data_IF_938164045802
#
_entry.id   IF_938164045802
#
_cell.length_a   1.000
_cell.length_b   1.000
_cell.length_c   1.000
_cell.angle_alpha   90.00
_cell.angle_beta   90.00
_cell.angle_gamma   90.00
#
_symmetry.space_group_name_H-M   'P 1'
#
loop_
_entity.id
_entity.type
_entity.pdbx_description
1 polymer ?
#
# COMPACT_ATOMS: atom_id res chain seq x y z
N UNK A 1 -11.80 25.39 -3.59
CA UNK A 1 -12.63 25.94 -2.24
C UNK A 1 -14.29 26.78 -2.48
N UNK A 2 -13.11 28.03 -3.22
CA UNK A 2 -14.83 29.07 -3.82
C UNK A 2 -15.54 28.65 -3.90
N UNK A 3 -15.62 28.11 -5.28
CA UNK A 3 -16.73 27.68 -6.33
C UNK A 3 -17.23 26.24 -6.20
N UNK A 4 -16.09 25.38 -5.44
CA UNK A 4 -16.40 23.94 -5.12
C UNK A 4 -16.56 23.18 -6.64
N UNK A 5 -15.61 23.75 -7.38
CA UNK A 5 -15.66 23.45 -8.98
C UNK A 5 -14.00 23.45 -9.28
N UNK A 6 -13.25 22.46 -10.09
CA UNK A 6 -12.10 22.05 -10.51
C UNK A 6 -11.99 21.71 -12.11
N UNK A 7 -11.16 22.46 -12.68
CA UNK A 7 -11.07 21.56 -14.04
C UNK A 7 -10.02 20.46 -14.27
N UNK A 8 -10.45 19.36 -14.90
CA UNK A 8 -9.53 18.27 -14.99
C UNK A 8 -9.71 17.86 -16.48
N UNK A 9 -7.96 18.19 -17.32
CA UNK A 9 -8.02 17.05 -18.33
C UNK A 9 -8.40 16.17 -17.98
N UNK A 10 -9.55 14.93 -18.99
CA UNK A 10 -9.51 13.84 -18.71
C UNK A 10 -8.07 12.77 -19.35
N UNK A 11 -7.39 11.90 -18.20
CA UNK A 11 -6.32 10.89 -18.61
C UNK A 11 -6.83 9.65 -19.86
N UNK A 12 -5.47 9.49 -20.29
CA UNK A 12 -5.88 7.97 -20.41
C UNK A 12 -5.77 7.42 -19.55
N UNK A 13 -6.39 5.12 -19.29
CA UNK A 13 -6.14 4.80 -18.27
C UNK A 13 -5.25 3.65 -18.66
N UNK A 14 -4.01 2.84 -17.92
CA UNK A 14 -4.01 2.02 -17.80
C UNK A 14 -4.29 1.01 -16.98
N UNK A 15 -4.49 -0.22 -17.49
CA UNK A 15 -4.92 -1.41 -16.71
C UNK A 15 -3.97 -2.29 -16.37
N UNK A 16 -3.89 -2.71 -15.44
CA UNK A 16 -3.46 -3.86 -14.35
C UNK A 16 -4.00 -4.49 -13.85
N UNK A 17 -3.81 -5.86 -14.54
CA UNK A 17 -4.65 -6.99 -14.12
C UNK A 17 -3.99 -7.50 -12.67
N UNK A 18 -4.34 -8.44 -11.73
CA UNK A 18 -3.76 -9.28 -11.34
C UNK A 18 -4.56 -10.43 -11.35
N UNK A 19 -3.93 -11.33 -11.65
CA UNK A 19 -4.60 -12.76 -11.86
C UNK A 19 -3.83 -14.12 -10.21
N UNK A 20 -5.13 -14.44 -10.07
CA UNK A 20 -4.98 -15.25 -8.76
C UNK A 20 -4.83 -14.42 -7.38
N UNK A 21 -4.41 -14.97 -6.01
CA UNK A 21 -4.66 -14.61 -4.50
C UNK A 21 -2.80 -14.82 -4.74
N UNK A 22 -2.29 -13.60 -3.67
CA UNK A 22 -1.04 -13.33 -3.43
C UNK A 22 -0.44 -14.16 -2.72
N UNK A 23 0.94 -14.65 -2.34
CA UNK A 23 1.00 -15.56 -1.65
C UNK A 23 0.79 -14.64 -0.21
N UNK A 24 0.71 -15.76 0.86
CA UNK A 24 0.81 -15.05 2.34
C UNK A 24 1.78 -14.32 2.89
N UNK A 25 2.80 -14.69 2.39
CA UNK A 25 4.20 -13.39 2.55
C UNK A 25 4.57 -12.20 1.39
N UNK A 26 3.32 -12.25 0.68
CA UNK A 26 3.67 -11.35 -0.38
C UNK A 26 1.83 -10.21 -0.08
N UNK A 27 2.45 -8.94 -0.29
CA UNK A 27 1.46 -8.38 0.50
C UNK A 27 1.32 -7.29 -1.08
N UNK A 28 0.48 -6.46 -1.33
CA UNK A 28 -0.30 -5.27 -2.35
C UNK A 28 0.98 -4.13 -2.61
N UNK A 29 1.53 -3.80 -1.08
CA UNK A 29 3.79 -3.08 -1.26
C UNK A 29 4.22 -4.17 -1.77
N UNK A 30 4.30 -4.99 -2.54
CA UNK A 30 5.12 -6.10 -3.55
C UNK A 30 4.79 -5.96 -4.37
N UNK A 31 3.01 -6.22 -5.06
CA UNK A 31 2.77 -5.47 -6.06
C UNK A 31 3.06 -4.33 -6.74
N UNK A 32 2.46 -3.28 -6.15
CA UNK A 32 2.72 -2.11 -6.46
C UNK A 32 4.48 -1.85 -6.81
N UNK A 33 5.44 -2.05 -6.18
CA UNK A 33 6.44 -1.90 -6.24
C UNK A 33 6.96 -2.54 -7.60
N UNK A 34 6.62 -3.65 -7.74
CA UNK A 34 6.72 -4.35 -9.04
C UNK A 34 6.31 -3.78 -10.50
N UNK A 35 5.41 -3.63 -10.61
CA UNK A 35 4.59 -1.90 -11.22
C UNK A 35 5.89 -1.43 -11.37
N UNK A 36 5.68 -0.48 -10.31
CA UNK A 36 6.64 0.78 -10.63
C UNK A 36 8.23 0.33 -11.25
N UNK A 37 8.77 -0.85 -10.76
CA UNK A 37 9.96 -1.00 -11.33
C UNK A 37 9.72 -1.73 -12.72
N UNK A 38 8.78 -2.01 -13.00
CA UNK A 38 8.61 -2.74 -14.60
C UNK A 38 8.43 -1.52 -15.77
N UNK A 39 7.63 -0.07 -14.77
CA UNK A 39 7.43 0.99 -15.54
C UNK A 39 8.03 2.11 -15.29
N UNK A 40 9.05 1.52 -14.36
CA UNK A 40 9.63 3.31 -14.33
C UNK A 40 8.46 4.48 -13.57
N UNK A 41 9.38 5.62 -12.97
CA UNK A 41 8.72 6.19 -12.21
C UNK A 41 7.98 7.33 -13.09
N UNK A 42 8.10 7.48 -14.51
CA UNK A 42 7.52 8.31 -15.87
C UNK A 42 6.10 7.19 -16.01
N UNK A 43 6.22 6.01 -16.02
CA UNK A 43 5.63 5.05 -16.75
C UNK A 43 3.92 5.20 -16.96
N UNK A 44 3.44 5.79 -15.40
CA UNK A 44 2.43 6.29 -15.40
C UNK A 44 1.99 7.58 -16.28
N UNK A 45 2.80 8.48 -16.49
CA UNK A 45 2.65 9.96 -16.58
C UNK A 45 1.40 10.33 -17.32
N UNK A 46 1.02 11.69 -16.89
CA UNK A 46 -0.73 11.75 -16.84
C UNK A 46 -1.94 11.01 -17.05
N UNK A 47 -1.18 9.63 -17.11
CA UNK A 47 -2.55 8.32 -16.89
C UNK A 47 -3.43 7.84 -15.65
N UNK A 48 -4.05 7.80 -15.65
CA UNK A 48 -5.02 6.93 -14.64
C UNK A 48 -4.33 5.55 -14.53
N UNK A 49 -3.73 4.63 -13.49
CA UNK A 49 -3.79 3.37 -12.90
C UNK A 49 -4.67 2.79 -12.64
N UNK A 50 -5.56 2.10 -13.56
CA UNK A 50 -6.45 1.02 -13.17
C UNK A 50 -6.04 -0.51 -12.25
N UNK A 51 -6.41 -0.47 -11.35
CA UNK A 51 -6.19 -2.20 -11.14
C UNK A 51 -7.67 -2.51 -10.60
N UNK A 52 -6.94 -4.30 -11.55
CA UNK A 52 -8.37 -5.29 -11.71
C UNK A 52 -7.95 -6.82 -11.18
N UNK A 53 -8.76 -7.42 -11.67
CA UNK A 53 -8.62 -8.98 -11.80
C UNK A 53 -8.50 -9.58 -10.51
N UNK A 54 -8.74 -10.85 -10.36
CA UNK A 54 -8.68 -11.53 -9.21
C UNK A 54 -8.23 -11.89 -8.09
N UNK A 55 -6.98 -11.01 -8.12
CA UNK A 55 -5.84 -10.91 -6.89
C UNK A 55 -6.67 -9.71 -6.31
N UNK A 56 -6.83 -8.37 -6.79
CA UNK A 56 -7.81 -6.93 -6.41
C UNK A 56 -8.74 -7.55 -5.99
N UNK A 57 -9.79 -8.63 -6.72
CA UNK A 57 -10.78 -8.94 -5.68
C UNK A 57 -10.63 -9.32 -4.57
N UNK A 58 -9.80 -10.19 -4.73
CA UNK A 58 -9.32 -10.86 -2.80
C UNK A 58 -8.78 -10.28 -2.00
N UNK A 59 -8.01 -8.81 -2.46
CA UNK A 59 -7.23 -7.60 -1.64
C UNK A 59 -8.32 -7.13 -0.46
N UNK A 60 -8.00 -7.00 0.59
CA UNK A 60 -8.74 -5.96 2.04
C UNK A 60 -8.69 -4.85 1.18
N UNK A 61 -9.61 -3.89 1.97
CA UNK A 61 -9.45 -2.45 1.50
C UNK A 61 -8.18 -1.38 1.86
N UNK A 62 -7.48 -2.20 2.74
CA UNK A 62 -6.19 -1.06 3.03
C UNK A 62 -5.19 -2.12 2.80
N UNK A 63 -5.23 -3.01 1.62
CA UNK A 63 -4.10 -3.70 1.00
C UNK A 63 -4.47 -2.59 -0.80
N UNK A 64 -5.71 -2.22 -0.69
CA UNK A 64 -6.08 -1.61 -2.20
C UNK A 64 -5.92 -0.42 -1.77
N UNK A 65 -5.64 0.45 -0.66
CA UNK A 65 -5.13 1.53 -0.45
C UNK A 65 -3.76 2.06 -0.48
N UNK A 66 -2.91 0.57 -0.43
CA UNK A 66 -1.58 0.79 -0.24
C UNK A 66 -1.29 0.65 -1.86
N UNK A 67 -2.09 -0.01 -3.01
CA UNK A 67 -2.00 -0.22 -4.33
C UNK A 67 -1.82 1.56 -5.23
N UNK A 68 -3.21 2.08 -4.68
CA UNK A 68 -3.76 3.16 -5.29
C UNK A 68 -2.77 4.40 -4.86
N UNK A 69 -2.44 4.19 -3.34
CA UNK A 69 -1.51 5.29 -2.72
C UNK A 69 -0.11 5.79 -3.60
N UNK A 70 0.31 4.60 -4.10
CA UNK A 70 1.66 4.85 -4.60
C UNK A 70 1.54 4.61 -6.29
N UNK A 71 0.52 5.07 -6.76
CA UNK A 71 0.41 5.48 -8.30
C UNK A 71 1.48 6.55 -8.51
N UNK A 72 1.54 7.35 -7.80
CA UNK A 72 2.01 8.80 -7.94
C UNK A 72 3.51 8.57 -7.78
N UNK A 73 4.66 7.38 -7.37
CA UNK A 73 5.19 6.98 -7.59
C UNK A 73 6.18 6.45 -9.02
N UNK A 74 5.07 6.51 -9.81
CA UNK A 74 4.95 5.77 -11.15
C UNK A 74 4.46 7.28 -12.00
N UNK A 75 4.38 8.27 -11.74
CA UNK A 75 4.07 9.73 -12.14
C UNK A 75 2.29 9.59 -12.88
N UNK A 76 1.33 8.66 -11.98
CA UNK A 76 0.13 8.92 -12.40
C UNK A 76 -0.75 9.94 -12.27
N UNK A 77 -1.52 10.08 -12.86
CA UNK A 77 -2.32 11.59 -12.24
C UNK A 77 -3.22 10.74 -11.27
N UNK A 78 -4.19 9.51 -10.98
CA UNK A 78 -4.61 9.05 -10.06
C UNK A 78 -4.10 7.41 -9.87
N UNK A 79 -4.33 6.31 -8.90
CA UNK A 79 -5.23 5.28 -8.89
C UNK A 79 -6.13 4.82 -8.59
N UNK A 80 -6.89 3.74 -9.34
CA UNK A 80 -8.46 3.55 -9.41
C UNK A 80 -8.68 2.22 -8.85
N UNK A 81 -9.63 1.59 -8.26
CA UNK A 81 -9.76 0.36 -7.88
C UNK A 81 -11.49 0.42 -8.44
N UNK A 82 -12.25 -0.52 -8.98
CA UNK A 82 -13.68 -0.74 -9.02
C UNK A 82 -14.33 -0.81 -7.80
N UNK A 83 -15.44 -0.44 -7.33
CA UNK A 83 -16.28 -0.78 -6.36
C UNK A 83 -16.48 -2.13 -6.19
N UNK A 84 -16.81 -2.63 -5.07
CA UNK A 84 -17.32 -4.37 -5.05
C UNK A 84 -17.56 -3.98 -3.14
N UNK A 85 -18.33 -5.09 -3.34
CA UNK A 85 -19.34 -5.12 -1.94
C UNK A 85 -18.05 -5.03 -0.63
N UNK A 86 -16.91 -4.95 -0.69
CA UNK A 86 -15.20 -4.69 0.55
C UNK A 86 -15.86 -3.64 0.90
N UNK A 87 -15.70 -2.29 -0.74
CA UNK A 87 -15.90 -1.06 -0.12
C UNK A 87 -16.96 -0.87 0.55
N UNK A 88 -18.25 -1.04 -0.45
CA UNK A 88 -19.64 -1.08 0.13
C UNK A 88 -19.69 -0.76 1.46
N UNK A 89 -18.98 -2.34 2.23
CA UNK A 89 -19.44 -2.00 3.61
C UNK A 89 -18.11 -1.49 4.45
N UNK A 90 -17.37 -0.89 3.92
CA UNK A 90 -16.11 0.03 4.15
C UNK A 90 -16.56 1.37 4.47
N UNK A 91 -17.30 1.83 3.65
CA UNK A 91 -17.71 3.37 3.10
C UNK A 91 -19.48 3.13 4.07
N UNK A 92 -20.22 1.84 4.49
CA UNK A 92 -21.11 1.94 5.19
C UNK A 92 -20.91 2.09 7.01
N UNK A 93 -20.07 1.18 7.32
CA UNK A 93 -19.14 1.15 7.91
C UNK A 93 -18.57 3.09 8.79
N UNK A 94 -18.94 3.72 7.70
CA UNK A 94 -18.07 5.25 8.17
C UNK A 94 -19.34 6.52 7.88
N UNK A 95 -20.24 5.49 7.90
CA UNK A 95 -22.04 6.51 7.75
C UNK A 95 -21.70 6.92 6.14
N UNK A 96 -21.12 6.63 5.14
CA UNK A 96 -21.35 6.87 3.54
C UNK A 96 -22.06 5.95 3.26
N UNK A 97 -23.29 6.34 3.01
CA UNK A 97 -24.09 5.58 2.28
C UNK A 97 -25.31 5.90 0.93
N UNK A 98 -25.15 7.07 0.84
CA UNK A 98 -25.66 7.62 -0.08
C UNK A 98 -24.64 8.00 -1.57
N UNK A 99 -24.17 7.11 -2.15
CA UNK A 99 -23.75 7.71 -3.24
C UNK A 99 -24.04 6.19 -4.55
N UNK A 100 -24.18 6.99 -5.88
CA UNK A 100 -23.83 5.30 -6.25
C UNK A 100 -22.62 5.37 -7.05
N UNK A 101 -22.54 4.06 -7.03
CA UNK A 101 -20.84 2.90 -7.57
C UNK A 101 -21.10 3.43 -9.28
N UNK A 102 -19.74 3.28 -9.38
CA UNK A 102 -19.79 3.44 -10.68
C UNK A 102 -18.67 2.76 -11.70
N UNK A 103 -18.60 2.05 -12.22
CA UNK A 103 -17.70 1.03 -12.91
C UNK A 103 -17.73 1.57 -14.46
N UNK A 104 -16.18 0.99 -14.74
CA UNK A 104 -16.40 0.79 -16.13
C UNK A 104 -17.05 0.02 -17.23
N UNK A 105 -17.28 0.67 -18.14
CA UNK A 105 -17.84 0.18 -19.34
C UNK A 105 -17.27 -1.36 -20.00
N UNK A 106 -17.74 -2.46 -20.07
CA UNK A 106 -17.25 -3.81 -20.98
C UNK A 106 -16.16 -3.52 -21.91
N UNK A 107 -16.65 -2.22 -22.89
CA UNK A 107 -15.90 -2.27 -24.18
C UNK A 107 -15.06 -1.07 -24.03
N UNK A 108 -14.86 0.14 -22.98
CA UNK A 108 -13.69 0.64 -22.17
C UNK A 108 -12.43 0.35 -23.18
N UNK A 109 -11.79 1.34 -23.71
CA UNK A 109 -10.32 1.36 -24.18
C UNK A 109 -9.39 1.95 -23.59
N UNK A 110 -8.53 1.22 -22.94
CA UNK A 110 -7.14 1.27 -22.08
C UNK A 110 -5.62 1.77 -23.18
N UNK A 111 -5.25 2.56 -23.10
CA UNK A 111 -3.77 2.92 -24.02
C UNK A 111 -2.91 1.73 -23.63
N UNK A 112 -3.28 0.89 -22.13
CA UNK A 112 -1.90 0.30 -22.51
C UNK A 112 -2.91 -1.15 -20.93
N UNK A 113 -2.89 -2.42 -21.54
CA UNK A 113 -3.52 -3.62 -20.48
C UNK A 113 -1.65 -4.19 -20.03
N UNK A 114 -1.28 -4.69 -18.76
CA UNK A 114 -0.39 -5.17 -18.22
C UNK A 114 -0.86 -6.26 -17.16
N UNK A 115 -0.95 -7.30 -17.55
CA UNK A 115 -1.29 -8.42 -16.89
C UNK A 115 0.05 -8.85 -16.07
N UNK A 116 -0.11 -9.64 -14.38
CA UNK A 116 0.38 -10.45 -13.69
C UNK A 116 -0.31 -11.23 -13.22
N UNK A 117 0.99 -12.52 -12.94
CA UNK A 117 0.49 -13.99 -12.02
C UNK A 117 0.93 -13.55 -10.53
N UNK A 118 -0.36 -13.92 -9.68
CA UNK A 118 0.18 -13.46 -8.33
C UNK A 118 0.87 -14.68 -7.89
N UNK A 119 0.94 -16.10 -8.45
CA UNK A 119 1.96 -16.93 -8.10
C UNK A 119 3.10 -17.30 -8.66
N UNK A 120 3.69 -15.84 -9.08
CA UNK A 120 5.25 -15.71 -9.64
C UNK A 120 5.57 -14.22 -8.50
N UNK A 121 4.77 -13.80 -7.63
CA UNK A 121 5.28 -12.74 -6.96
C UNK A 121 6.10 -13.02 -5.77
N UNK A 122 6.77 -12.34 -5.66
CA UNK A 122 7.82 -12.80 -4.28
C UNK A 122 8.11 -11.57 -3.75
N UNK A 123 8.46 -11.49 -2.64
CA UNK A 123 9.02 -10.14 -1.63
C UNK A 123 9.72 -9.73 -2.53
N UNK A 124 9.37 -7.79 -2.23
CA UNK A 124 10.16 -7.21 -3.15
C UNK A 124 10.22 -5.87 -2.31
N UNK A 125 12.33 -5.22 -2.49
CA UNK A 125 12.28 -4.27 -1.69
C UNK A 125 12.66 -3.29 -2.94
N UNK A 126 12.15 -2.08 -2.56
CA UNK A 126 12.98 -0.81 -3.43
C UNK A 126 14.04 -0.21 -2.58
N UNK A 127 15.28 -0.10 -3.74
CA UNK A 127 16.34 0.20 -2.85
C UNK A 127 16.90 1.89 -3.41
N UNK A 128 17.30 2.48 -2.55
CA UNK A 128 18.27 3.63 -2.96
C UNK A 128 19.03 4.03 -4.45
N UNK A 129 18.36 5.08 -4.84
CA UNK A 129 17.62 5.95 -4.40
C UNK A 129 16.16 6.66 -5.13
N UNK A 130 15.49 5.63 -5.40
CA UNK A 130 14.25 5.69 -6.38
C UNK A 130 13.39 4.12 -6.46
N UNK A 131 12.42 4.37 -6.27
CA UNK A 131 11.07 3.35 -5.87
C UNK A 131 11.05 2.20 -7.03
N UNK A 132 12.08 2.24 -8.17
CA UNK A 132 11.86 2.03 -9.36
C UNK A 132 12.74 1.07 -9.81
N UNK A 133 14.05 0.97 -8.49
CA UNK A 133 14.93 0.56 -8.49
C UNK A 133 14.67 -0.75 -7.06
N UNK A 134 14.23 -1.96 -8.22
CA UNK A 134 13.68 -2.80 -7.15
C UNK A 134 14.54 -3.68 -7.43
N UNK A 135 14.60 -4.71 -6.29
CA UNK A 135 15.24 -6.20 -6.41
C UNK A 135 14.02 -7.17 -5.53
N UNK A 136 14.24 -8.30 -5.61
CA UNK A 136 13.74 -9.73 -5.24
C UNK A 136 14.30 -9.44 -4.00
N UNK A 137 13.73 -9.99 -2.39
CA UNK A 137 14.60 -9.60 -1.17
C UNK A 137 15.68 -10.82 -1.23
N UNK A 138 15.18 -11.90 -1.95
CA UNK A 138 16.17 -12.81 -2.06
C UNK A 138 17.76 -12.75 -2.34
N UNK A 139 17.38 -11.54 -3.61
CA UNK A 139 19.11 -10.98 -4.26
C UNK A 139 19.21 -9.80 -3.83
N UNK A 140 18.69 -9.21 -2.82
CA UNK A 140 19.22 -7.81 -2.66
C UNK A 140 20.43 -8.12 -1.66
N UNK A 141 21.04 -7.16 -1.82
CA UNK A 141 22.78 -7.12 -1.11
C UNK A 141 23.05 -7.30 -0.12
N UNK A 142 23.27 -7.56 0.47
CA UNK A 142 23.89 -7.96 2.30
C UNK A 142 24.19 -6.59 2.43
N UNK A 143 23.33 -5.88 3.55
CA UNK A 143 23.46 -4.57 4.02
C UNK A 143 23.32 -4.32 5.18
N UNK A 144 24.30 -3.68 6.16
CA UNK A 144 23.81 -3.42 7.68
C UNK A 144 23.05 -2.75 7.69
N UNK A 145 21.99 -2.58 8.83
CA UNK A 145 20.70 -2.24 8.73
C UNK A 145 21.14 -1.34 10.25
N UNK A 146 20.97 0.19 10.46
CA UNK A 146 20.92 0.88 11.38
C UNK A 146 19.46 1.09 12.22
N UNK A 147 18.29 0.94 11.27
CA UNK A 147 16.98 1.21 11.61
C UNK A 147 15.90 0.72 11.10
N UNK A 148 14.93 -0.04 11.03
CA UNK A 148 13.76 -0.25 10.72
C UNK A 148 12.89 0.62 11.42
N UNK A 149 11.62 1.30 10.16
CA UNK A 149 10.62 1.96 10.29
C UNK A 149 9.26 1.23 9.64
N UNK A 150 8.27 1.64 10.56
CA UNK A 150 7.40 0.87 9.93
C UNK A 150 6.14 1.78 10.48
N UNK A 151 5.80 1.96 9.34
CA UNK A 151 5.05 3.02 9.52
C UNK A 151 4.60 3.81 7.72
N UNK A 152 3.67 5.13 7.77
CA UNK A 152 3.83 6.35 6.83
C UNK A 152 2.36 5.33 6.17
N UNK A 153 1.80 6.59 5.74
CA UNK A 153 0.61 6.75 5.20
C UNK A 153 0.24 5.20 3.95
N UNK A 154 1.59 4.56 3.50
CA UNK A 154 1.90 3.56 2.70
C UNK A 154 1.51 2.11 3.60
N UNK A 155 1.69 2.57 5.15
CA UNK A 155 1.90 1.50 6.06
C UNK A 155 1.15 1.54 7.14
N UNK A 156 1.79 0.57 8.00
CA UNK A 156 1.18 0.24 9.64
C UNK A 156 -0.49 0.38 9.62
N UNK A 157 -1.55 0.11 9.02
CA UNK A 157 -2.99 -0.15 8.63
C UNK A 157 -2.65 -1.32 9.74
N UNK A 158 -3.92 -1.49 10.11
CA UNK A 158 -4.49 -2.97 10.81
C UNK A 158 -3.47 -4.44 10.71
N UNK A 159 -4.01 -4.22 9.41
CA UNK A 159 -3.40 -5.78 8.72
C UNK A 159 -1.79 -5.96 8.43
N UNK A 160 -1.06 -4.56 8.09
CA UNK A 160 0.50 -4.76 8.19
C UNK A 160 0.89 -4.78 9.34
N UNK A 161 0.83 -3.85 10.74
CA UNK A 161 0.31 -4.37 12.07
C UNK A 161 0.28 -5.48 12.69
N UNK A 162 -1.01 -6.24 11.98
CA UNK A 162 -0.35 -7.66 12.01
C UNK A 162 0.49 -8.78 11.91
N UNK A 163 0.75 -8.31 10.78
CA UNK A 163 2.23 -8.99 9.96
C UNK A 163 3.76 -8.94 10.44
N UNK A 164 3.39 -7.85 11.19
CA UNK A 164 4.46 -6.90 12.08
C UNK A 164 4.61 -7.83 13.31
N UNK A 165 3.23 -7.90 13.96
CA UNK A 165 3.02 -8.82 15.63
C UNK A 165 3.32 -10.43 15.19
N UNK A 166 2.85 -11.00 13.82
CA UNK A 166 3.53 -12.58 13.96
C UNK A 166 4.82 -12.90 13.65
N UNK A 167 5.36 -11.53 13.28
CA UNK A 167 6.81 -11.91 12.98
C UNK A 167 7.93 -11.52 14.07
N UNK A 168 7.26 -10.58 15.32
CA UNK A 168 8.20 -10.33 15.95
C UNK A 168 7.71 -10.97 17.47
N UNK A 169 6.83 -11.88 17.51
CA UNK A 169 6.12 -12.22 18.72
C UNK A 169 7.33 -13.31 18.99
N UNK A 170 7.47 -12.78 20.68
CA UNK A 170 8.40 -13.94 21.20
C UNK A 170 9.86 -13.58 20.38
N UNK A 171 10.39 -12.64 19.78
CA UNK A 171 11.76 -12.11 19.70
C UNK A 171 12.04 -11.05 19.95
N UNK A 172 13.45 -10.59 19.60
CA UNK A 172 14.14 -9.15 19.85
C UNK A 172 14.61 -8.38 18.92
N UNK A 173 14.30 -6.96 18.85
CA UNK A 173 14.84 -6.57 17.18
C UNK A 173 16.52 -6.74 17.77
N UNK A 174 17.30 -6.19 16.47
CA UNK A 174 18.30 -6.30 16.74
C UNK A 174 19.03 -4.71 16.73
N UNK A 175 18.50 -3.94 16.31
CA UNK A 175 18.23 -2.59 15.93
C UNK A 175 17.24 -1.57 15.87
N UNK A 176 17.72 -0.34 15.94
CA UNK A 176 16.37 0.41 16.58
C UNK A 176 15.14 0.17 15.41
N UNK A 177 13.76 0.18 16.25
CA UNK A 177 12.63 -0.46 15.21
C UNK A 177 11.85 0.60 16.02
N UNK A 178 11.20 1.13 14.77
CA UNK A 178 10.31 2.42 15.25
C UNK A 178 8.38 1.95 14.63
N UNK A 179 7.65 1.66 15.26
CA UNK A 179 6.49 1.59 14.77
C UNK A 179 5.36 2.25 15.11
N UNK A 180 5.11 3.11 13.98
CA UNK A 180 3.95 4.31 13.55
C UNK A 180 2.68 3.84 13.17
N UNK A 181 1.63 3.32 13.73
CA UNK A 181 0.45 3.07 13.32
C UNK A 181 -0.28 4.18 12.74
N UNK A 182 -0.45 4.00 11.76
CA UNK A 182 -1.29 5.48 10.32
C UNK A 182 -2.36 6.01 10.83
N UNK A 183 -2.61 5.48 11.65
CA UNK A 183 -4.21 6.74 12.47
C UNK A 183 -4.28 6.09 14.06
N UNK A 184 -4.87 7.15 14.55
CA UNK A 184 -5.29 7.02 15.78
C UNK A 184 -6.32 5.83 16.34
N UNK A 185 -7.26 5.78 15.61
CA UNK A 185 -8.27 4.73 15.19
C UNK A 185 -7.47 3.31 15.03
N UNK A 186 -6.32 3.26 14.19
CA UNK A 186 -5.41 1.70 14.29
C UNK A 186 -4.69 1.59 15.25
N UNK A 187 -4.39 2.43 15.71
CA UNK A 187 -3.36 2.84 17.34
C UNK A 187 -4.42 1.73 18.30
N UNK A 188 -5.78 2.49 18.45
CA UNK A 188 -6.62 2.07 19.62
C UNK A 188 -6.75 0.36 19.24
N UNK A 189 -7.15 -0.08 18.02
CA UNK A 189 -6.99 -1.26 17.36
C UNK A 189 -6.36 -2.40 17.75
N UNK A 190 -4.94 -1.71 17.61
CA UNK A 190 -3.63 -2.41 17.56
C UNK A 190 -3.51 -2.91 19.17
N UNK A 191 -4.00 -2.05 19.77
CA UNK A 191 -3.83 -1.91 21.18
C UNK A 191 -4.58 -3.40 21.91
N UNK A 192 -5.77 -3.04 21.45
CA UNK A 192 -6.83 -3.74 22.02
C UNK A 192 -7.05 -5.56 21.47
N UNK A 193 -6.09 -5.42 20.34
CA UNK A 193 -5.62 -6.69 19.94
C UNK A 193 -4.09 -7.36 20.50
N UNK A 194 -3.92 -6.61 21.41
CA UNK A 194 -2.47 -6.66 22.06
C UNK A 194 -0.71 -6.52 20.88
N UNK A 195 -1.47 -5.88 19.94
CA UNK A 195 -0.16 -5.88 18.74
C UNK A 195 0.88 -5.02 19.81
N UNK A 196 0.58 -4.07 19.98
CA UNK A 196 1.53 -2.93 20.98
C UNK A 196 2.32 -3.24 21.98
N UNK A 197 1.53 -4.81 22.85
CA UNK A 197 2.60 -4.79 24.00
C UNK A 197 3.97 -6.03 23.42
N UNK A 198 3.48 -6.91 22.08
CA UNK A 198 4.16 -7.74 21.34
C UNK A 198 5.45 -6.74 20.91
N UNK A 199 5.26 -5.21 19.96
CA UNK A 199 5.78 -4.54 19.32
C UNK A 199 6.87 -3.93 20.94
N UNK A 200 6.45 -3.65 22.13
CA UNK A 200 7.49 -2.93 22.91
C UNK A 200 8.27 -4.48 23.80
N UNK A 201 7.42 -5.48 23.96
CA UNK A 201 8.17 -6.68 24.30
C UNK A 201 9.43 -7.18 23.21
N UNK A 202 9.19 -7.15 22.02
CA UNK A 202 9.85 -7.16 21.41
C UNK A 202 11.40 -5.89 21.44
N UNK A 203 11.07 -4.86 22.05
CA UNK A 203 11.91 -3.98 22.03
C UNK A 203 12.00 -2.85 20.94
N UNK A 204 11.00 -2.54 20.32
CA UNK A 204 10.42 -1.66 19.32
C UNK A 204 9.89 -0.49 20.15
N UNK A 205 10.23 0.60 19.66
CA UNK A 205 9.58 2.05 20.01
C UNK A 205 8.26 2.34 19.38
N UNK A 206 7.14 2.35 19.98
CA UNK A 206 6.04 2.42 19.53
C UNK A 206 5.26 4.11 19.50
N UNK A 207 5.68 4.50 18.44
CA UNK A 207 5.54 6.53 17.91
C UNK A 207 3.65 6.72 17.97
N UNK A 208 3.08 7.98 18.11
CA UNK A 208 1.85 8.71 17.81
C UNK A 208 1.73 8.61 16.06
N UNK A 209 0.68 8.52 15.78
CA UNK A 209 0.30 8.50 14.43
C UNK A 209 0.82 9.86 13.95
N UNK A 210 1.65 9.61 12.71
CA UNK A 210 2.28 11.30 12.62
C UNK A 210 2.68 10.90 11.14
N UNK A 211 2.62 12.17 10.23
CA UNK A 211 3.55 12.06 8.85
C UNK A 211 5.18 11.40 8.99
N UNK A 212 5.56 12.28 10.21
CA UNK A 212 7.03 11.84 10.61
C UNK A 212 7.77 11.66 9.54
N UNK A 213 8.65 10.73 9.67
CA UNK A 213 9.99 10.25 8.79
C UNK A 213 9.73 10.46 7.19
N UNK A 214 8.08 9.89 6.70
CA UNK A 214 7.25 10.36 5.89
C UNK A 214 7.72 11.27 4.53
N UNK A 215 7.66 12.27 5.45
CA UNK A 215 8.69 14.03 5.25
C UNK A 215 9.09 14.48 5.47
N UNK A 216 10.26 13.93 5.75
CA UNK A 216 11.79 14.02 6.63
C UNK A 216 11.45 14.88 8.09
N UNK A 217 10.23 14.50 8.86
CA UNK A 217 10.20 15.13 9.87
C UNK A 217 10.55 13.79 11.20
N UNK A 218 11.29 14.16 11.96
CA UNK A 218 11.59 12.98 13.17
C UNK A 218 11.17 13.81 14.40
N UNK A 219 10.98 11.69 15.07
CA UNK A 219 10.57 12.23 16.53
C UNK A 219 11.71 12.16 16.95
N UNK A 220 12.77 12.63 17.25
CA UNK A 220 14.06 12.73 17.88
C UNK A 220 15.08 11.77 17.18
#
# INVERSE_FOLDING_TARGET
MLNGKIWFKVPETILFKLNGKLPEHVMAKDFILKIIGDIGTDGGAYKAMQFTGTGIDEMSVDERLTLTNMTTEAGAKNGIIEPDQKIMDYLAARGATNFTPINGDSDAEYAQTIEYEASEMEPIVAKPFSPENISVVREAPSVDLDKAYIGSCTGAKLEDLEAVAKILKGKKVKIRTEVLPAAISIYKKALEKGFIKIFLDAGATVGPPTCGACCGAHMG
#
